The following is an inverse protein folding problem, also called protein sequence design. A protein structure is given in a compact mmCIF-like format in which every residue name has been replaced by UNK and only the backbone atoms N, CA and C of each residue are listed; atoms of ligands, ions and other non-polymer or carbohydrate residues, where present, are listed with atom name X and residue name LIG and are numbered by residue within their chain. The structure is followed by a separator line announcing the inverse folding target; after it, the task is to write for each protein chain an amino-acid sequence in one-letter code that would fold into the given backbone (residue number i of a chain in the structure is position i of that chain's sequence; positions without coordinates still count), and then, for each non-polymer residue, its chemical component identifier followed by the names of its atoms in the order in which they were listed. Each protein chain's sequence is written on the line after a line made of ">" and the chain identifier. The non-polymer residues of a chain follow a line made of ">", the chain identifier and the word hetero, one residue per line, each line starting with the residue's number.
data_IF_588393904868
#
_entry.id   IF_588393904868
#
_cell.length_a   1.000
_cell.length_b   1.000
_cell.length_c   1.000
_cell.angle_alpha   90.00
_cell.angle_beta   90.00
_cell.angle_gamma   90.00
#
_symmetry.space_group_name_H-M   'P 1'
#
loop_
_entity.id
_entity.type
_entity.pdbx_description
1 polymer ?
#
# COMPACT_ATOMS: atom_id res chain seq x y z
N UNK A 1 -5.13 13.41 -13.27
CA UNK A 1 -3.41 12.75 -13.64
C UNK A 1 -3.73 12.60 -15.34
N UNK A 2 -3.88 13.44 -16.02
CA UNK A 2 -3.79 13.52 -17.41
C UNK A 2 -3.67 14.12 -18.14
N UNK A 3 -2.14 14.59 -18.49
CA UNK A 3 -1.84 15.63 -19.18
C UNK A 3 -0.24 15.93 -19.29
N UNK A 4 0.50 14.62 -18.04
CA UNK A 4 2.28 14.62 -18.25
C UNK A 4 2.52 13.84 -19.90
N UNK A 5 2.03 14.11 -20.60
CA UNK A 5 2.52 13.12 -21.93
C UNK A 5 2.66 13.68 -23.21
N UNK A 6 3.06 15.04 -23.31
CA UNK A 6 3.11 15.71 -24.11
C UNK A 6 3.94 16.84 -23.83
N UNK A 7 5.10 16.44 -22.89
CA UNK A 7 6.70 17.62 -22.60
C UNK A 7 6.46 18.71 -22.28
N UNK A 8 5.02 19.43 -21.64
CA UNK A 8 5.25 20.89 -21.21
C UNK A 8 5.28 20.80 -20.03
N UNK A 9 6.66 21.08 -19.03
CA UNK A 9 6.65 21.26 -18.04
C UNK A 9 5.95 23.04 -17.53
N UNK A 10 4.35 23.05 -16.95
CA UNK A 10 4.16 24.04 -16.97
C UNK A 10 5.09 24.35 -15.65
N UNK A 11 5.15 25.78 -15.32
CA UNK A 11 6.18 27.13 -14.78
C UNK A 11 4.92 26.88 -13.04
N UNK A 12 3.84 27.37 -13.51
CA UNK A 12 3.08 27.23 -12.29
C UNK A 12 1.71 26.39 -12.53
N UNK A 13 1.50 25.93 -10.99
CA UNK A 13 0.30 25.19 -10.77
C UNK A 13 -0.97 25.97 -11.96
N UNK A 14 -2.04 24.60 -12.57
CA UNK A 14 -2.99 24.91 -13.18
C UNK A 14 -4.20 25.60 -12.89
N UNK A 15 -3.91 26.17 -10.74
CA UNK A 15 -5.35 26.94 -10.86
C UNK A 15 -6.74 26.51 -10.77
N UNK A 16 -6.81 25.35 -11.49
CA UNK A 16 -8.44 24.79 -11.67
C UNK A 16 -8.78 23.48 -11.91
N UNK A 17 -7.22 22.93 -11.90
CA UNK A 17 -7.61 21.09 -11.21
C UNK A 17 -7.58 20.74 -9.89
N UNK A 18 -8.52 19.56 -9.62
CA UNK A 18 -8.32 19.02 -8.33
C UNK A 18 -7.54 19.29 -7.29
N UNK A 19 -6.33 18.82 -7.80
CA UNK A 19 -4.75 19.23 -7.15
C UNK A 19 -4.68 20.43 -6.42
N UNK A 20 -5.00 21.96 -7.24
CA UNK A 20 -4.87 22.50 -6.90
C UNK A 20 -5.91 23.71 -6.09
N UNK A 21 -6.57 23.17 -6.54
CA UNK A 21 -8.08 23.20 -5.59
C UNK A 21 -7.71 22.52 -3.96
N UNK A 22 -7.23 21.83 -4.21
CA UNK A 22 -7.16 21.18 -2.64
C UNK A 22 -6.11 21.02 -2.31
N UNK A 23 -4.88 21.78 -2.06
CA UNK A 23 -3.14 21.27 -1.55
C UNK A 23 -3.40 20.58 -0.14
N UNK A 24 -2.69 19.37 -0.36
CA UNK A 24 -2.64 18.35 0.67
C UNK A 24 -1.50 18.91 1.63
N UNK A 25 -1.84 19.50 2.74
CA UNK A 25 -0.99 19.70 3.93
C UNK A 25 0.02 18.73 4.19
N UNK A 26 1.43 18.97 3.55
CA UNK A 26 3.43 18.31 3.84
C UNK A 26 3.52 19.13 4.94
N UNK A 27 5.06 18.09 4.90
CA UNK A 27 5.46 18.27 6.48
C UNK A 27 6.84 17.59 6.03
N UNK A 28 8.18 18.17 6.46
CA UNK A 28 9.29 17.90 6.47
C UNK A 28 9.39 16.56 6.92
N UNK A 29 9.50 15.80 6.30
CA UNK A 29 9.75 14.50 6.90
C UNK A 29 11.21 13.55 6.52
N UNK A 30 12.07 14.42 6.15
CA UNK A 30 13.27 14.04 6.39
C UNK A 30 13.80 13.11 7.19
N UNK A 31 13.75 13.42 8.72
CA UNK A 31 14.70 12.39 9.93
C UNK A 31 13.29 11.38 9.59
N UNK A 32 12.13 11.33 9.23
CA UNK A 32 11.45 10.10 9.79
C UNK A 32 11.56 9.22 8.30
N UNK A 33 11.93 9.56 7.15
CA UNK A 33 12.23 8.88 6.25
C UNK A 33 13.95 8.38 6.86
N UNK A 34 14.73 8.81 7.35
CA UNK A 34 16.08 8.32 7.59
C UNK A 34 15.98 7.52 9.01
N UNK A 35 15.06 7.22 9.49
CA UNK A 35 14.91 6.88 10.73
C UNK A 35 14.11 5.54 9.98
N UNK A 36 13.27 5.56 9.28
CA UNK A 36 12.66 4.06 8.39
C UNK A 36 13.85 3.46 8.07
N UNK A 37 14.39 4.26 6.88
CA UNK A 37 15.56 3.92 6.08
C UNK A 37 16.68 3.23 6.86
N UNK A 38 16.68 3.63 7.96
CA UNK A 38 18.34 2.78 8.79
C UNK A 38 17.09 1.48 9.37
N UNK A 39 16.08 2.00 9.46
CA UNK A 39 15.78 0.20 10.05
C UNK A 39 15.45 -0.70 9.03
N UNK A 40 15.54 -0.50 8.00
CA UNK A 40 15.42 -1.32 6.55
C UNK A 40 17.45 -1.75 6.26
N UNK A 41 18.13 -0.95 6.28
CA UNK A 41 19.36 -1.34 6.06
C UNK A 41 19.85 -1.74 7.57
N UNK A 42 19.59 -1.55 8.63
CA UNK A 42 20.49 -1.92 10.07
C UNK A 42 19.31 -3.39 10.31
N UNK A 43 18.44 -4.08 9.52
CA UNK A 43 17.94 -5.28 9.89
C UNK A 43 18.11 -5.90 8.18
N UNK A 44 18.91 -5.45 7.77
CA UNK A 44 19.64 -6.34 6.51
C UNK A 44 18.94 -6.38 5.28
N UNK A 45 17.85 -5.28 5.22
CA UNK A 45 16.92 -5.29 3.89
C UNK A 45 16.11 -6.82 3.67
N UNK A 46 15.25 -7.23 4.86
CA UNK A 46 15.15 -8.25 4.85
C UNK A 46 13.69 -9.02 5.27
N UNK A 47 13.38 -7.75 5.79
CA UNK A 47 11.88 -7.39 6.33
C UNK A 47 10.93 -6.30 5.93
N UNK A 48 9.48 -6.82 5.91
CA UNK A 48 8.55 -6.14 5.60
C UNK A 48 8.09 -5.24 6.31
N UNK A 49 7.44 -3.93 6.09
CA UNK A 49 7.05 -2.88 6.65
C UNK A 49 6.33 -2.91 8.22
N UNK A 50 5.68 -4.24 8.52
CA UNK A 50 5.37 -4.59 9.86
C UNK A 50 6.34 -4.44 10.85
N UNK A 51 7.26 -5.48 10.72
CA UNK A 51 8.88 -5.74 11.49
C UNK A 51 9.23 -3.96 11.71
N UNK A 52 9.60 -3.46 10.53
CA UNK A 52 10.27 -2.26 10.51
C UNK A 52 9.50 -1.26 11.21
N UNK A 53 7.99 -1.26 11.81
CA UNK A 53 7.72 -0.41 12.59
C UNK A 53 7.38 -1.01 13.90
N UNK A 54 7.58 -1.96 14.33
CA UNK A 54 7.77 -3.02 15.20
C UNK A 54 9.27 -2.60 16.24
N UNK A 55 10.36 -2.76 14.69
CA UNK A 55 11.78 -2.05 15.47
C UNK A 55 11.72 -0.65 16.00
N UNK A 56 11.31 0.24 14.96
CA UNK A 56 11.01 1.73 15.59
C UNK A 56 10.39 2.59 16.28
N UNK A 57 8.87 1.43 16.62
CA UNK A 57 8.35 1.78 17.91
C UNK A 57 8.82 1.13 19.34
N UNK A 58 9.88 0.09 19.19
CA UNK A 58 10.76 -0.72 20.41
C UNK A 58 9.68 -1.72 20.92
N UNK A 59 8.83 -2.07 19.69
CA UNK A 59 7.87 -3.32 19.99
C UNK A 59 8.53 -4.68 20.92
N UNK A 60 8.29 -5.20 21.75
CA UNK A 60 8.53 -6.68 22.18
C UNK A 60 8.03 -7.55 22.08
N UNK A 61 8.01 -8.32 20.31
CA UNK A 61 7.54 -9.32 19.63
C UNK A 61 8.51 -10.84 19.54
N UNK A 62 7.83 -11.66 19.64
CA UNK A 62 9.18 -12.85 19.01
C UNK A 62 9.90 -12.73 18.37
N UNK A 63 10.05 -12.00 16.68
CA UNK A 63 10.51 -11.74 15.79
C UNK A 63 11.51 -10.78 15.95
N UNK A 64 11.48 -9.91 16.78
CA UNK A 64 12.09 -8.72 17.49
C UNK A 64 13.21 -9.76 18.04
N UNK A 65 12.89 -10.63 18.66
CA UNK A 65 13.84 -10.94 20.22
C UNK A 65 14.65 -11.78 19.25
N UNK A 66 14.05 -12.92 18.13
CA UNK A 66 14.46 -13.61 17.81
C UNK A 66 15.50 -13.23 16.59
N UNK A 67 15.47 -12.69 15.78
CA UNK A 67 16.66 -11.30 15.59
C UNK A 67 17.49 -10.75 16.08
N UNK A 68 17.30 -10.65 17.29
CA UNK A 68 18.27 -9.59 18.34
C UNK A 68 18.13 -8.05 18.20
N UNK A 69 17.21 -7.99 17.45
CA UNK A 69 16.54 -6.40 16.58
C UNK A 69 16.99 -5.23 17.94
N UNK A 70 16.24 -5.97 19.28
CA UNK A 70 16.25 -4.99 20.23
C UNK A 70 17.59 -4.04 20.84
N UNK A 71 18.73 -4.67 20.35
CA UNK A 71 19.72 -4.25 20.07
C UNK A 71 20.50 -3.06 19.28
N UNK A 72 19.53 -3.16 18.13
CA UNK A 72 20.13 -2.16 17.22
C UNK A 72 19.80 -0.92 17.97
N UNK A 73 20.43 0.25 16.63
CA UNK A 73 20.68 1.53 17.91
C UNK A 73 19.32 2.02 17.06
N UNK A 74 18.51 1.68 16.05
CA UNK A 74 16.99 2.08 15.55
C UNK A 74 16.08 1.25 16.52
N UNK A 75 16.24 1.01 17.57
CA UNK A 75 15.05 0.22 18.10
C UNK A 75 14.43 0.99 18.82
N UNK A 76 13.29 1.52 19.05
CA UNK A 76 12.84 2.78 19.34
C UNK A 76 12.91 4.21 19.39
N UNK A 77 13.59 4.43 18.29
CA UNK A 77 13.55 5.72 17.89
C UNK A 77 12.84 6.79 17.38
N UNK A 78 11.82 5.96 16.79
CA UNK A 78 10.54 6.16 16.16
C UNK A 78 9.02 6.58 16.88
N UNK A 79 8.98 6.83 18.53
CA UNK A 79 8.18 6.44 19.07
C UNK A 79 7.74 7.96 19.38
N UNK A 80 8.18 8.57 18.79
CA UNK A 80 7.25 10.27 18.36
C UNK A 80 6.01 9.90 17.46
N UNK A 81 6.17 9.20 16.73
CA UNK A 81 4.66 8.77 15.94
C UNK A 81 3.86 7.50 15.76
N UNK A 82 2.70 7.45 15.47
CA UNK A 82 1.89 6.30 15.79
C UNK A 82 1.92 5.35 14.84
N UNK A 83 2.03 3.81 14.89
CA UNK A 83 1.88 2.90 14.08
C UNK A 83 1.14 3.26 12.26
N UNK A 84 -0.19 3.75 12.04
CA UNK A 84 -0.39 4.20 11.70
C UNK A 84 0.34 5.43 10.30
N UNK A 85 0.98 6.33 11.71
CA UNK A 85 1.64 7.49 10.60
C UNK A 85 3.08 6.83 10.23
N UNK A 86 3.69 5.52 10.90
CA UNK A 86 4.63 5.14 10.18
C UNK A 86 4.36 4.08 9.09
N UNK A 87 3.21 3.88 8.90
CA UNK A 87 2.77 2.98 7.76
C UNK A 87 2.71 4.17 6.65
N UNK A 88 1.90 5.10 7.07
CA UNK A 88 1.95 6.28 5.55
C UNK A 88 3.86 6.63 5.07
N UNK A 89 4.55 7.00 6.27
CA UNK A 89 6.04 7.12 5.67
C UNK A 89 6.38 5.69 4.98
N UNK A 90 6.21 4.73 5.15
CA UNK A 90 6.65 3.73 4.44
C UNK A 90 6.00 3.77 2.97
N UNK A 91 4.79 3.80 2.99
CA UNK A 91 4.12 4.23 1.89
C UNK A 91 4.63 5.49 0.75
N UNK A 92 4.84 6.10 1.34
CA UNK A 92 5.18 7.35 0.91
C UNK A 92 6.43 7.53 0.61
N UNK A 93 7.22 7.26 1.16
CA UNK A 93 8.61 6.37 1.04
C UNK A 93 8.85 5.54 -0.59
N UNK A 94 7.98 4.50 -0.50
CA UNK A 94 7.66 3.49 -1.84
C UNK A 94 7.10 4.37 -3.39
N UNK A 95 5.88 5.17 -2.73
CA UNK A 95 5.19 5.63 -4.42
C UNK A 95 6.67 6.54 -4.71
N UNK A 96 7.59 7.48 -3.59
CA UNK A 96 8.73 8.59 -4.20
C UNK A 96 9.78 7.70 -4.61
N UNK A 97 9.79 6.28 -4.47
CA UNK A 97 10.96 5.62 -5.04
C UNK A 97 12.41 5.49 -4.30
N UNK A 98 12.14 5.93 -3.00
CA UNK A 98 13.44 5.90 -1.48
C UNK A 98 13.39 4.86 -1.66
N UNK A 99 12.59 3.30 -1.50
CA UNK A 99 12.63 2.44 -1.32
C UNK A 99 11.82 1.85 -1.74
N UNK A 100 12.05 0.06 -2.08
CA UNK A 100 11.25 -0.98 -3.30
C UNK A 100 10.78 -2.04 -1.92
N UNK A 101 9.85 -2.39 -2.69
CA UNK A 101 9.43 -3.67 -1.90
C UNK A 101 10.17 -4.78 -3.34
N UNK A 102 11.21 -5.94 -2.47
CA UNK A 102 11.62 -7.08 -3.43
C UNK A 102 10.37 -8.16 -2.98
N UNK A 103 9.86 -8.22 -3.85
CA UNK A 103 8.64 -9.41 -4.29
C UNK A 103 9.21 -10.83 -4.47
N UNK A 104 10.30 -11.01 -4.14
CA UNK A 104 10.93 -12.46 -4.83
C UNK A 104 11.12 -12.87 -3.23
N UNK A 105 11.91 -12.04 -2.27
CA UNK A 105 12.01 -11.88 -1.19
C UNK A 105 11.10 -11.65 -0.18
N UNK A 106 9.67 -12.45 0.11
CA UNK A 106 8.87 -12.10 1.08
C UNK A 106 8.21 -11.09 1.60
N UNK A 107 8.57 -9.70 0.56
CA UNK A 107 7.87 -8.51 0.67
C UNK A 107 9.14 -7.61 1.45
N UNK A 108 10.29 -7.92 1.72
CA UNK A 108 11.48 -7.60 2.20
C UNK A 108 11.77 -5.63 1.71
N UNK A 109 11.67 -4.64 2.30
CA UNK A 109 12.29 -3.48 1.67
C UNK A 109 13.28 -3.30 1.60
N UNK A 110 13.86 -2.85 0.60
CA UNK A 110 15.50 -2.81 -0.08
C UNK A 110 15.58 -0.93 -0.23
N UNK A 111 17.15 -0.57 -0.05
CA UNK A 111 17.33 0.94 -0.24
C UNK A 111 17.05 1.39 -1.76
N UNK A 112 16.92 2.29 -2.56
CA UNK A 112 17.43 2.55 -4.07
C UNK A 112 18.24 3.30 -3.44
N UNK A 113 18.77 4.11 -5.00
CA UNK A 113 20.15 5.01 -4.89
C UNK A 113 19.61 6.16 -4.69
N UNK A 114 18.13 6.48 -4.72
CA UNK A 114 17.49 8.00 -4.03
C UNK A 114 17.04 7.50 -2.77
N UNK A 115 16.72 6.59 -2.19
CA UNK A 115 16.99 6.04 -0.46
C UNK A 115 18.06 7.17 0.10
N UNK A 116 19.52 6.34 -0.94
CA UNK A 116 20.80 6.11 0.02
C UNK A 116 21.15 8.46 -0.35
N UNK A 117 20.42 8.98 -0.89
CA UNK A 117 21.02 9.98 -1.17
C UNK A 117 20.08 10.69 0.32
N UNK A 118 19.09 10.37 0.33
CA UNK A 118 18.25 11.31 1.93
C UNK A 118 19.06 10.40 2.78
N UNK A 119 19.18 9.10 2.83
CA UNK A 119 19.93 8.77 4.31
C UNK A 119 21.12 9.24 4.32
N UNK A 120 21.83 10.12 3.29
CA UNK A 120 23.44 11.03 3.59
C UNK A 120 22.88 12.39 3.68
N UNK A 121 21.60 12.72 4.33
CA UNK A 121 21.36 13.97 4.12
C UNK A 121 21.19 14.58 3.06
N UNK A 122 21.92 14.50 2.01
CA UNK A 122 22.16 14.79 0.53
C UNK A 122 20.58 15.89 -0.03
N UNK A 123 19.76 14.73 0.30
CA UNK A 123 17.81 15.64 -0.18
C UNK A 123 16.70 15.38 0.94
N UNK A 124 16.46 16.57 0.75
CA UNK A 124 14.76 16.38 1.83
C UNK A 124 13.62 15.55 1.22
N UNK A 125 13.04 15.04 2.23
CA UNK A 125 11.80 14.70 1.50
C UNK A 125 10.17 15.16 2.52
N UNK A 126 9.41 15.63 1.31
CA UNK A 126 8.10 16.46 1.92
C UNK A 126 7.29 14.98 2.22
N UNK A 127 6.73 14.82 3.47
CA UNK A 127 5.47 14.09 3.43
C UNK A 127 4.07 14.84 3.09
N UNK A 128 3.16 14.12 2.91
CA UNK A 128 1.49 14.41 2.75
C UNK A 128 1.13 14.02 4.14
N UNK A 129 0.36 15.05 4.90
CA UNK A 129 -0.16 14.52 6.14
C UNK A 129 -1.16 14.01 6.10
N UNK A 130 -1.21 13.07 6.66
CA UNK A 130 -2.49 11.87 6.69
C UNK A 130 -3.54 12.70 7.40
N UNK A 131 -4.94 12.96 6.50
CA UNK A 131 -6.03 13.56 7.30
C UNK A 131 -6.32 12.20 8.27
N UNK A 132 -6.61 12.98 9.52
CA UNK A 132 -7.34 11.96 10.26
C UNK A 132 -8.03 11.77 10.17
N UNK A 133 -8.14 10.19 9.70
CA UNK A 133 -9.40 9.73 9.24
C UNK A 133 -10.54 8.98 10.52
N UNK A 134 -11.02 9.52 10.83
CA UNK A 134 -12.33 9.12 11.60
C UNK A 134 -12.27 7.69 11.26
N UNK A 135 -12.58 7.16 12.80
CA UNK A 135 -12.96 5.91 12.33
C UNK A 135 -13.51 5.04 11.16
N UNK A 136 -13.05 3.68 11.34
CA UNK A 136 -13.10 2.69 9.89
C UNK A 136 -14.09 1.98 9.57
N UNK A 137 -15.81 2.40 10.40
CA UNK A 137 -16.91 1.88 9.94
C UNK A 137 -17.66 2.70 9.14
N UNK A 138 -17.21 4.12 9.52
CA UNK A 138 -17.92 5.28 8.38
C UNK A 138 -17.22 5.72 7.02
N UNK A 139 -16.34 5.31 6.73
CA UNK A 139 -15.63 5.65 5.87
C UNK A 139 -15.78 4.64 4.70
N UNK A 140 -16.54 3.47 5.00
CA UNK A 140 -16.73 2.59 3.96
C UNK A 140 -18.25 2.69 2.94
N UNK A 141 -18.74 3.42 4.12
CA UNK A 141 -20.53 3.61 3.17
C UNK A 141 -19.65 5.02 2.50
N UNK A 142 -19.12 5.96 3.13
CA UNK A 142 -19.02 7.30 2.16
C UNK A 142 -18.06 7.24 1.08
N UNK A 143 -16.70 6.37 1.07
CA UNK A 143 -16.07 6.02 -0.07
C UNK A 143 -16.70 5.38 -1.02
N UNK A 144 -17.95 4.48 -1.03
CA UNK A 144 -18.44 3.62 -1.82
C UNK A 144 -19.65 4.70 -2.29
N UNK A 145 -19.86 5.95 -1.99
CA UNK A 145 -20.30 6.46 -2.76
C UNK A 145 -19.70 7.89 -3.65
N UNK A 146 -18.66 7.69 -3.30
CA UNK A 146 -17.81 8.90 -3.97
C UNK A 146 -17.22 7.72 -5.21
N UNK A 147 -17.40 6.47 -5.58
CA UNK A 147 -16.83 6.03 -6.52
C UNK A 147 -18.11 5.31 -6.97
N UNK A 148 -19.03 5.56 -8.09
CA UNK A 148 -20.26 5.19 -8.24
C UNK A 148 -20.61 3.97 -8.43
N UNK A 149 -20.58 2.66 -7.73
CA UNK A 149 -20.08 1.43 -7.84
C UNK A 149 -21.65 1.10 -7.53
N UNK A 150 -22.12 0.33 -8.55
CA UNK A 150 -23.72 -0.40 -8.29
C UNK A 150 -23.58 -1.40 -6.86
N UNK A 151 -24.75 -1.56 -6.58
CA UNK A 151 -24.36 -2.22 -4.82
C UNK A 151 -23.91 -3.56 -5.14
N UNK A 152 -24.15 -4.22 -6.23
CA UNK A 152 -23.10 -5.46 -6.55
C UNK A 152 -21.84 -5.10 -6.47
N UNK A 153 -21.08 -4.34 -7.20
CA UNK A 153 -20.00 -3.70 -7.42
C UNK A 153 -19.31 -3.72 -5.93
N UNK A 154 -20.56 -3.08 -4.85
CA UNK A 154 -19.91 -2.87 -3.89
C UNK A 154 -19.47 -4.14 -2.48
N UNK A 155 -20.55 -5.52 -3.09
CA UNK A 155 -19.88 -6.48 -2.27
C UNK A 155 -19.17 -7.55 -3.12
N UNK A 156 -18.61 -7.10 -4.35
CA UNK A 156 -17.55 -8.11 -4.76
C UNK A 156 -16.13 -6.85 -4.30
N UNK A 157 -16.11 -5.73 -4.11
CA UNK A 157 -15.19 -5.12 -3.47
C UNK A 157 -14.98 -5.09 -2.10
N UNK A 158 -15.55 -5.69 -1.54
CA UNK A 158 -15.61 -5.97 0.05
C UNK A 158 -15.06 -7.67 0.20
N UNK A 159 -15.14 -8.46 -0.82
CA UNK A 159 -14.75 -9.66 -1.01
C UNK A 159 -12.99 -9.53 -1.61
N UNK A 160 -12.82 -8.73 -2.30
CA UNK A 160 -12.04 -8.07 -2.92
C UNK A 160 -10.35 -7.62 -2.04
N UNK A 161 -11.29 -6.61 -0.88
CA UNK A 161 -10.45 -6.33 0.42
C UNK A 161 -10.34 -7.21 1.49
N UNK A 162 -11.00 -8.10 1.51
CA UNK A 162 -10.28 -8.85 2.78
C UNK A 162 -9.63 -10.20 2.09
N UNK A 163 -9.62 -10.50 0.85
CA UNK A 163 -8.66 -11.56 0.25
C UNK A 163 -7.18 -10.13 0.09
N UNK A 164 -7.55 -9.08 -0.02
CA UNK A 164 -6.11 -8.58 -0.27
C UNK A 164 -6.01 -8.41 1.31
N UNK A 165 -6.57 -8.51 2.20
CA UNK A 165 -5.80 -8.38 3.56
C UNK A 165 -5.69 -10.18 4.39
N UNK A 166 -5.98 -10.63 3.90
CA UNK A 166 -5.32 -11.88 3.88
C UNK A 166 -3.92 -12.11 3.90
N UNK A 167 -3.67 -12.04 2.08
CA UNK A 167 -2.47 -11.76 1.45
C UNK A 167 -1.83 -10.93 2.06
N UNK A 168 -2.33 -9.92 2.50
CA UNK A 168 -1.35 -9.26 3.33
C UNK A 168 -0.65 -9.46 4.12
N UNK A 169 -1.67 -9.79 5.16
CA UNK A 169 -0.94 -10.91 6.79
C UNK A 169 -0.14 -11.68 6.53
N UNK A 170 -0.89 -12.63 5.39
CA UNK A 170 0.18 -14.05 5.29
C UNK A 170 1.87 -13.02 5.15
N UNK A 171 1.54 -12.29 3.83
CA UNK A 171 3.14 -12.01 3.56
C UNK A 171 3.77 -11.15 4.40
N UNK A 172 3.16 -10.41 4.80
CA UNK A 172 3.31 -9.55 6.34
C UNK A 172 3.84 -8.22 5.39
N UNK A 173 3.11 -7.93 4.52
CA UNK A 173 2.82 -6.56 3.63
C UNK A 173 2.04 -5.92 4.16
N UNK A 174 1.63 -4.63 4.32
CA UNK A 174 0.62 -3.63 4.15
C UNK A 174 -0.18 -3.23 2.68
N UNK A 175 -1.37 -3.83 3.13
CA UNK A 175 -2.46 -4.64 1.97
C UNK A 175 -2.55 -3.16 0.93
N UNK A 176 -1.58 -2.38 0.88
CA UNK A 176 -1.56 -1.14 -0.60
C UNK A 176 -0.69 -1.67 -0.97
N UNK A 177 0.59 -2.52 -0.58
CA UNK A 177 1.62 -3.40 -1.80
C UNK A 177 1.26 -3.75 -2.25
N UNK A 178 0.23 -5.07 -2.24
CA UNK A 178 -0.75 -5.99 -3.28
C UNK A 178 -1.31 -5.00 -3.73
N UNK A 179 -2.21 -4.32 -3.69
CA UNK A 179 -3.59 -3.75 -4.89
C UNK A 179 -3.71 -2.39 -3.84
N UNK A 180 -3.79 -1.61 -4.63
CA UNK A 180 -4.52 -0.02 -4.35
C UNK A 180 -6.07 -0.25 -3.98
N UNK A 181 -6.74 0.57 -3.49
CA UNK A 181 -8.47 0.87 -3.14
C UNK A 181 -8.58 0.99 -4.96
N UNK A 182 -7.96 1.45 -5.53
CA UNK A 182 -8.22 1.90 -6.85
C UNK A 182 -8.70 0.80 -7.71
N UNK A 183 -7.23 0.21 -7.91
CA UNK A 183 -7.14 -0.93 -8.58
C UNK A 183 -8.14 -2.33 -8.22
N UNK A 184 -8.53 -2.05 -6.65
CA UNK A 184 -9.68 -3.09 -6.37
C UNK A 184 -11.01 -3.16 -6.92
N UNK A 185 -11.36 -1.33 -7.14
CA UNK A 185 -12.63 -0.90 -7.46
C UNK A 185 -12.44 -1.22 -9.08
N UNK A 186 -11.29 -0.63 -9.71
CA UNK A 186 -11.53 -1.07 -11.09
C UNK A 186 -11.92 -2.48 -11.02
N UNK A 187 -11.25 -3.59 -10.87
CA UNK A 187 -11.66 -5.21 -10.60
C UNK A 187 -12.76 -5.63 -10.61
N UNK A 188 -13.65 -4.83 -9.58
CA UNK A 188 -15.16 -4.95 -8.99
C UNK A 188 -16.15 -4.45 -10.06
N UNK A 189 -15.74 -3.33 -11.29
CA UNK A 189 -16.18 -2.85 -12.04
C UNK A 189 -16.30 -4.17 -13.20
N UNK A 190 -14.95 -4.28 -13.79
CA UNK A 190 -14.28 -4.86 -14.79
C UNK A 190 -14.99 -6.24 -14.87
N UNK A 191 -14.67 -7.26 -13.30
CA UNK A 191 -15.24 -8.58 -13.15
C UNK A 191 -14.70 -9.68 -14.39
N UNK A 192 -13.09 -9.34 -14.07
CA UNK A 192 -12.15 -10.59 -15.19
C UNK A 192 -12.07 -11.56 -15.00
N UNK A 193 -12.71 -12.29 -15.79
CA UNK A 193 -12.59 -13.86 -15.52
C UNK A 193 -11.41 -14.67 -16.23
N UNK A 194 -10.35 -13.95 -16.96
CA UNK A 194 -8.95 -14.11 -17.40
C UNK A 194 -7.97 -13.51 -16.91
N UNK A 195 -7.01 -13.85 -17.07
CA UNK A 195 -5.43 -13.48 -16.67
C UNK A 195 -5.51 -12.24 -17.92
N UNK A 196 -5.55 -12.20 -19.23
CA UNK A 196 -5.66 -11.19 -20.42
C UNK A 196 -6.63 -9.97 -19.79
N UNK A 197 -7.68 -10.09 -19.07
CA UNK A 197 -8.82 -9.22 -18.73
C UNK A 197 -8.14 -8.61 -17.65
N UNK A 198 -7.18 -8.69 -16.86
CA UNK A 198 -6.46 -7.95 -16.01
C UNK A 198 -5.68 -7.06 -15.95
N UNK A 199 -4.93 -7.41 -17.58
CA UNK A 199 -3.88 -6.62 -18.39
C UNK A 199 -4.01 -4.96 -18.41
N UNK A 200 -5.70 -4.83 -18.90
CA UNK A 200 -5.99 -3.10 -18.82
C UNK A 200 -6.45 -2.50 -17.84
N UNK A 201 -6.35 -3.43 -16.67
CA UNK A 201 -6.57 -2.99 -15.14
C UNK A 201 -5.43 -2.23 -14.54
N UNK A 202 -6.28 -0.53 -14.04
CA UNK A 202 -4.90 0.21 -13.46
C UNK A 202 -4.18 -0.61 -12.04
N UNK A 203 -3.25 -0.65 -12.74
CA UNK A 203 -2.33 -0.96 -11.20
C UNK A 203 -1.88 -2.62 -10.98
N UNK A 204 -2.43 -3.49 -12.55
CA UNK A 204 -2.15 -4.73 -12.46
C UNK A 204 -1.17 -4.89 -13.56
N UNK A 205 0.43 -4.75 -13.32
CA UNK A 205 1.65 -5.22 -14.14
C UNK A 205 1.59 -6.27 -14.14
N UNK A 206 2.01 -6.76 -14.96
CA UNK A 206 2.51 -8.63 -15.45
C UNK A 206 2.87 -9.33 -14.24
N UNK A 207 4.12 -8.40 -13.54
CA UNK A 207 4.15 -9.31 -12.00
C UNK A 207 3.32 -9.72 -10.96
N UNK A 208 2.37 -8.28 -10.90
CA UNK A 208 1.14 -8.53 -9.78
C UNK A 208 0.07 -9.87 -10.59
N UNK A 209 -0.25 -9.86 -12.27
CA UNK A 209 -1.25 -10.63 -12.50
C UNK A 209 -0.36 -12.23 -12.20
N UNK A 210 1.12 -12.49 -12.46
CA UNK A 210 1.56 -13.79 -12.70
C UNK A 210 1.52 -14.06 -11.14
N UNK A 211 1.49 -13.38 -10.12
CA UNK A 211 1.69 -13.54 -8.84
C UNK A 211 -0.03 -13.49 -7.76
N UNK A 212 -0.84 -13.11 -8.25
CA UNK A 212 -2.24 -12.69 -7.93
C UNK A 212 -3.46 -12.89 -8.53
N UNK A 213 -2.96 -12.83 -9.91
CA UNK A 213 -4.22 -12.54 -11.10
C UNK A 213 -5.53 -13.62 -10.75
N UNK A 214 -4.98 -15.23 -10.54
CA UNK A 214 -5.59 -16.00 -10.09
C UNK A 214 -6.37 -16.36 -8.81
N UNK A 215 -5.62 -15.72 -7.66
CA UNK A 215 -6.48 -15.11 -6.11
C UNK A 215 -7.62 -13.70 -6.76
N UNK A 216 -7.48 -13.32 -7.40
CA UNK A 216 -8.60 -11.96 -7.92
C UNK A 216 -9.26 -12.93 -8.93
N UNK A 217 -9.36 -13.42 -9.57
CA UNK A 217 -10.03 -14.41 -11.01
C UNK A 217 -11.42 -15.27 -9.57
N UNK A 218 -10.49 -16.10 -8.53
CA UNK A 218 -10.80 -16.75 -7.94
C UNK A 218 -11.89 -16.20 -7.15
N UNK A 219 -11.82 -15.22 -6.50
CA UNK A 219 -12.80 -14.15 -6.09
C UNK A 219 -13.80 -13.57 -6.44
N UNK A 220 -13.56 -13.41 -8.06
CA UNK A 220 -14.45 -12.84 -8.62
C UNK A 220 -15.52 -13.82 -9.08
N UNK A 221 -15.29 -14.92 -9.58
CA UNK A 221 -15.91 -16.32 -9.57
C UNK A 221 -16.82 -16.71 -8.86
N UNK A 222 -16.04 -16.94 -7.14
CA UNK A 222 -16.92 -17.54 -6.50
C UNK A 222 -17.76 -16.19 -5.55
N UNK A 223 -17.95 -14.79 -6.39
CA UNK A 223 -19.04 -14.15 -5.74
C UNK A 223 -20.13 -14.13 -7.45
N UNK A 224 -19.90 -14.67 -8.38
CA UNK A 224 -20.91 -15.00 -9.51
C UNK A 224 -21.13 -16.27 -9.30
N UNK A 225 -21.39 -17.12 -8.16
CA UNK A 225 -21.80 -18.25 -8.39
C UNK A 225 -22.13 -17.95 -6.97
N UNK A 226 -23.69 -17.49 -6.42
CA UNK A 226 -24.43 -17.83 -5.58
C UNK A 226 -24.77 -19.22 -5.77
N UNK A 227 -24.05 -19.85 -4.74
CA UNK A 227 -24.64 -21.67 -4.34
C UNK A 227 -25.87 -21.86 -4.77
N UNK A 228 -24.89 -22.97 -5.86
CA UNK A 228 -25.68 -24.36 -6.29
C UNK A 228 -25.49 -25.48 -5.42
N UNK A 229 -25.39 -25.25 -4.27
CA UNK A 229 -25.85 -26.38 -3.45
C UNK A 229 -27.67 -26.46 -2.61
N UNK A 230 -27.84 -26.93 -3.73
CA UNK A 230 -29.81 -26.71 -3.07
C UNK A 230 -30.62 -28.01 -3.78
N UNK A 231 -30.38 -29.40 -3.15
CA UNK A 231 -31.53 -30.29 -3.92
C UNK A 231 -30.95 -31.02 -4.87
N UNK A 232 -30.69 -32.33 -4.04
CA UNK A 232 -30.51 -33.67 -4.87
C UNK A 232 -30.43 -35.12 -3.38
N UNK A 233 -31.43 -34.74 -2.90
CA UNK A 233 -31.50 -36.16 -2.21
C UNK A 233 -32.73 -37.01 -2.56
N UNK A 234 -32.28 -37.55 -3.16
CA UNK A 234 -33.31 -38.54 -3.62
C UNK A 234 -32.54 -39.97 -4.06
#
# INVERSE_FOLDING_TARGET
>A
MRLAHFGEVMAEPCGNCDTCLAPVATWDGTIAAQKAMSAVLRTGERFGVGHLIDVLLGANTDKIRRFRHERLPTFGVGKEFSRPVWGSVFRQLIVQGAIEVDHDHFGALKLTSVGGQILRGKTTIAFRRDQATRTATAAVAKKAERIELGKSDAQLFAMLKAERAYLAKTQNLPAYVIFTDETLAAIAKARPHSLSELEPIPGMGTTKIERYGMNVIDVVMAFEQPDDIGDSME
#
